data_IF_381345255104
#
_entry.id   IF_381345255104
#
_cell.length_a   1.000
_cell.length_b   1.000
_cell.length_c   1.000
_cell.angle_alpha   90.00
_cell.angle_beta   90.00
_cell.angle_gamma   90.00
#
_symmetry.space_group_name_H-M   'P 1'
#
loop_
_entity.id
_entity.type
_entity.pdbx_description
1 polymer ?
#
# COMPACT_ATOMS: atom_id res chain seq x y z
N UNK A 1 -5.81 -4.68 -15.79
CA UNK A 1 -5.39 -4.33 -17.20
C UNK A 1 -4.19 -3.47 -16.66
N UNK A 2 -3.45 -4.21 -17.18
CA UNK A 2 -1.75 -2.76 -17.25
C UNK A 2 -1.62 -1.51 -18.09
N UNK A 3 -0.75 -0.77 -16.85
CA UNK A 3 -1.07 0.52 -17.44
C UNK A 3 -0.26 1.00 -19.02
N UNK A 4 -0.82 1.98 -19.25
CA UNK A 4 -0.33 2.35 -20.43
C UNK A 4 0.89 3.79 -20.44
N UNK A 5 1.91 3.57 -20.72
CA UNK A 5 2.43 4.91 -20.69
C UNK A 5 2.42 6.05 -21.49
N UNK A 6 2.01 6.93 -20.92
CA UNK A 6 1.66 8.27 -21.77
C UNK A 6 2.04 9.63 -20.90
N UNK A 7 3.47 10.22 -22.25
CA UNK A 7 3.86 11.12 -21.35
C UNK A 7 4.76 10.89 -20.25
N UNK A 8 5.37 10.14 -19.90
CA UNK A 8 6.01 9.57 -18.67
C UNK A 8 4.59 9.46 -17.41
N UNK A 9 3.33 9.60 -17.86
CA UNK A 9 2.42 8.97 -17.09
C UNK A 9 2.21 7.76 -16.90
N UNK A 10 1.66 7.25 -15.84
CA UNK A 10 1.04 5.81 -15.86
C UNK A 10 -0.40 6.03 -16.37
N UNK A 11 -1.19 5.53 -17.28
CA UNK A 11 -2.59 5.47 -17.22
C UNK A 11 -3.18 3.96 -16.61
N UNK A 12 -3.90 4.22 -16.05
CA UNK A 12 -5.12 3.26 -15.70
C UNK A 12 -6.50 3.53 -16.32
N UNK A 13 -7.24 2.79 -16.32
CA UNK A 13 -8.30 2.75 -16.18
C UNK A 13 -9.33 1.79 -14.90
N UNK A 14 -10.26 2.43 -14.25
CA UNK A 14 -11.25 1.92 -13.01
C UNK A 14 -10.51 2.14 -12.00
N UNK A 15 -11.22 2.51 -11.02
CA UNK A 15 -11.55 2.48 -9.68
C UNK A 15 -10.79 1.23 -8.81
N UNK A 16 -10.22 0.19 -9.07
CA UNK A 16 -9.28 -0.89 -8.83
C UNK A 16 -7.89 -0.50 -8.44
N UNK A 17 -7.84 -1.33 -7.25
CA UNK A 17 -6.45 -0.88 -7.15
C UNK A 17 -6.23 0.31 -6.73
N UNK A 18 -7.00 1.43 -6.63
CA UNK A 18 -7.01 2.74 -6.48
C UNK A 18 -5.67 3.20 -5.47
N UNK A 19 -6.03 2.68 -4.41
CA UNK A 19 -5.51 2.94 -2.93
C UNK A 19 -3.90 2.17 -3.51
N UNK A 20 -3.80 1.28 -4.11
CA UNK A 20 -2.52 0.82 -3.98
C UNK A 20 -1.77 1.75 -5.63
N UNK A 21 -2.40 2.07 -6.10
CA UNK A 21 -1.71 2.92 -7.34
C UNK A 21 -1.15 4.13 -6.63
N UNK A 22 -2.12 4.94 -5.60
CA UNK A 22 -1.42 6.00 -4.98
C UNK A 22 -0.39 5.69 -4.23
N UNK A 23 -0.48 5.04 -3.46
CA UNK A 23 0.62 4.26 -2.83
C UNK A 23 2.01 3.93 -3.37
N UNK A 24 2.21 3.32 -4.83
CA UNK A 24 3.29 3.06 -5.53
C UNK A 24 3.66 4.62 -5.83
N UNK A 25 2.76 5.20 -6.74
CA UNK A 25 2.71 6.78 -7.33
C UNK A 25 4.07 7.29 -6.33
N UNK A 26 3.30 7.74 -5.35
CA UNK A 26 3.90 8.15 -4.16
C UNK A 26 5.29 7.77 -3.79
N UNK A 27 5.45 6.05 -3.50
CA UNK A 27 6.72 5.99 -3.18
C UNK A 27 7.43 5.91 -4.54
N UNK A 28 7.13 5.66 -5.59
CA UNK A 28 8.19 5.85 -7.21
C UNK A 28 8.28 7.03 -7.40
N UNK A 29 7.78 8.40 -7.44
CA UNK A 29 7.48 9.48 -7.57
C UNK A 29 7.18 10.00 -8.84
N UNK A 30 6.64 9.05 -9.77
CA UNK A 30 6.19 8.99 -10.94
C UNK A 30 4.54 8.78 -10.65
N UNK A 31 4.21 9.63 -11.87
CA UNK A 31 2.51 10.63 -11.80
C UNK A 31 1.88 9.47 -12.56
N UNK A 32 0.26 9.64 -12.29
CA UNK A 32 -0.78 8.72 -12.60
C UNK A 32 -1.83 9.06 -13.16
N UNK A 33 -2.27 8.68 -13.88
CA UNK A 33 -3.86 9.17 -14.31
C UNK A 33 -4.53 7.77 -14.26
N UNK A 34 -5.83 7.99 -13.44
CA UNK A 34 -6.85 6.79 -13.55
C UNK A 34 -8.12 7.69 -14.07
N UNK A 35 -8.43 6.88 -15.15
CA UNK A 35 -9.92 7.37 -16.24
C UNK A 35 -10.78 6.51 -16.24
N UNK A 36 -12.07 6.85 -16.48
CA UNK A 36 -13.27 5.73 -16.37
C UNK A 36 -13.47 5.32 -14.69
N UNK A 37 -13.15 5.96 -14.12
CA UNK A 37 -14.12 5.66 -12.50
C UNK A 37 -15.64 5.46 -12.28
N UNK A 38 -15.84 4.28 -12.44
CA UNK A 38 -17.17 3.94 -11.99
C UNK A 38 -17.92 4.98 -13.29
N UNK A 39 -17.66 5.44 -14.44
CA UNK A 39 -18.45 5.50 -15.49
C UNK A 39 -19.93 4.91 -15.90
N UNK A 40 -19.69 3.48 -15.60
CA UNK A 40 -21.13 3.24 -16.06
C UNK A 40 -22.11 2.90 -14.77
N UNK A 41 -21.74 3.16 -14.11
CA UNK A 41 -22.38 2.92 -13.02
C UNK A 41 -23.47 4.69 -12.79
N UNK A 42 -24.83 4.15 -12.06
CA UNK A 42 -25.60 5.21 -11.83
C UNK A 42 -25.00 6.44 -11.35
N UNK A 43 -24.27 6.04 -10.21
CA UNK A 43 -23.31 7.14 -9.30
C UNK A 43 -21.49 7.06 -10.06
N UNK A 44 -21.30 7.91 -11.04
CA UNK A 44 -20.18 7.85 -11.59
C UNK A 44 -19.21 8.63 -10.74
N UNK A 45 -17.88 8.46 -11.11
CA UNK A 45 -16.90 8.84 -10.35
C UNK A 45 -16.37 8.28 -9.01
N UNK A 46 -15.55 9.30 -8.05
CA UNK A 46 -14.78 9.14 -7.29
C UNK A 46 -15.59 9.45 -6.09
N UNK A 47 -15.35 7.96 -5.23
CA UNK A 47 -16.45 7.92 -3.69
C UNK A 47 -15.71 8.50 -3.00
N UNK A 48 -16.71 9.12 -1.84
CA UNK A 48 -15.69 10.29 -0.90
C UNK A 48 -14.85 10.02 0.06
N UNK A 49 -14.83 8.07 0.15
CA UNK A 49 -13.44 7.84 0.63
C UNK A 49 -12.21 7.73 0.27
N UNK A 50 -12.21 8.09 -1.33
CA UNK A 50 -11.13 7.93 -2.45
C UNK A 50 -10.18 9.22 -2.44
N UNK A 51 -11.46 10.10 -2.22
CA UNK A 51 -11.38 12.19 -2.12
C UNK A 51 -10.94 12.02 -0.80
N UNK A 52 -10.92 11.72 0.14
CA UNK A 52 -10.75 11.88 1.36
C UNK A 52 -9.13 11.29 1.67
N UNK A 53 -9.17 10.13 1.40
CA UNK A 53 -7.53 9.61 1.09
C UNK A 53 -6.49 10.18 0.11
N UNK A 54 -7.20 10.68 -0.77
CA UNK A 54 -6.08 11.67 -1.59
C UNK A 54 -5.68 12.94 -1.03
N UNK A 55 -6.65 13.46 0.00
CA UNK A 55 -6.46 14.49 0.87
C UNK A 55 -5.51 14.31 1.90
N UNK A 56 -5.00 12.97 2.31
CA UNK A 56 -4.36 12.17 3.69
C UNK A 56 -2.94 12.26 2.81
N UNK A 57 -2.93 11.99 1.87
CA UNK A 57 -1.76 11.85 0.92
C UNK A 57 -1.42 13.44 0.73
N UNK A 58 -2.22 14.44 0.21
CA UNK A 58 -1.36 16.19 0.34
C UNK A 58 -1.00 16.21 1.68
N UNK A 59 -1.51 15.68 2.85
CA UNK A 59 -1.25 16.23 4.37
C UNK A 59 0.23 15.51 4.10
N UNK A 60 0.75 14.66 4.08
CA UNK A 60 1.25 13.78 4.18
C UNK A 60 2.93 14.40 3.00
N UNK A 61 2.82 14.56 2.78
CA UNK A 61 3.28 14.71 1.04
C UNK A 61 3.68 16.41 1.12
N UNK A 62 4.66 17.22 0.57
CA UNK A 62 4.90 18.53 -0.16
C UNK A 62 4.82 18.49 -1.91
N UNK A 63 4.35 19.57 -2.36
CA UNK A 63 4.15 19.60 -3.83
C UNK A 63 3.48 18.53 -4.58
N UNK A 64 2.29 18.08 -3.97
CA UNK A 64 1.22 16.90 -4.71
C UNK A 64 0.59 17.64 -5.58
N UNK A 65 0.83 17.48 -7.22
CA UNK A 65 -0.77 18.36 -7.74
C UNK A 65 -1.76 17.16 -7.78
N UNK A 66 -3.42 17.47 -7.90
CA UNK A 66 -4.21 16.55 -8.03
C UNK A 66 -5.09 16.98 -8.86
N UNK A 67 -5.53 16.67 -10.32
CA UNK A 67 -6.74 17.57 -11.38
C UNK A 67 -7.32 16.16 -11.19
N UNK A 68 -8.70 16.97 -10.69
CA UNK A 68 -9.77 16.38 -11.11
C UNK A 68 -10.49 16.55 -12.17
N UNK A 69 -11.45 15.43 -12.74
CA UNK A 69 -12.60 15.88 -13.50
C UNK A 69 -13.55 16.62 -13.44
N UNK A 70 -14.28 17.07 -13.83
CA UNK A 70 -15.45 18.08 -13.27
C UNK A 70 -16.74 16.78 -12.57
N UNK A 71 -16.80 15.74 -13.83
CA UNK A 71 -17.42 14.31 -13.39
C UNK A 71 -17.12 13.64 -12.02
N UNK A 72 -15.73 13.80 -12.12
CA UNK A 72 -14.89 12.43 -11.08
C UNK A 72 -14.23 11.48 -11.83
N UNK A 73 -14.94 11.42 -12.87
CA UNK A 73 -14.55 10.13 -13.70
C UNK A 73 -13.03 10.24 -14.34
N UNK A 74 -12.04 11.09 -13.95
CA UNK A 74 -10.64 11.05 -14.24
C UNK A 74 -10.24 11.70 -13.01
N UNK A 75 -8.90 11.39 -12.63
CA UNK A 75 -7.95 11.74 -11.66
C UNK A 75 -6.62 11.62 -12.16
N UNK A 76 -5.79 12.77 -12.12
CA UNK A 76 -4.58 12.88 -12.61
C UNK A 76 -3.82 13.26 -10.53
N UNK A 77 -2.95 12.85 -10.80
CA UNK A 77 -1.64 12.46 -9.47
C UNK A 77 -0.09 12.59 -9.47
N UNK A 78 -0.15 13.59 -9.15
CA UNK A 78 1.19 13.75 -9.43
C UNK A 78 1.96 13.88 -7.55
N UNK A 79 3.07 13.24 -7.61
CA UNK A 79 3.29 12.80 -6.11
C UNK A 79 4.04 13.79 -5.81
N UNK A 80 4.29 14.61 -4.39
CA UNK A 80 5.07 15.56 -4.13
C UNK A 80 6.25 14.51 -3.17
N UNK A 81 6.52 15.20 -2.23
CA UNK A 81 7.68 14.57 -1.16
C UNK A 81 7.18 14.24 -0.28
N UNK A 82 7.59 13.03 0.31
CA UNK A 82 7.08 12.83 1.66
C UNK A 82 7.56 13.52 2.82
N UNK A 83 7.03 14.05 3.57
CA UNK A 83 7.53 14.83 4.28
C UNK A 83 7.32 14.64 6.03
N UNK A 84 6.29 13.71 5.78
CA UNK A 84 5.72 13.24 7.45
C UNK A 84 5.55 14.27 8.87
N UNK A 85 5.83 13.84 10.05
CA UNK A 85 5.58 15.17 10.61
C UNK A 85 3.79 15.29 11.57
N UNK A 86 3.84 16.06 12.52
CA UNK A 86 2.50 15.93 12.61
C UNK A 86 1.09 15.67 11.76
N UNK A 87 0.31 14.86 11.35
CA UNK A 87 -0.94 14.55 10.58
C UNK A 87 -1.98 14.12 11.38
N UNK A 88 -3.06 15.03 11.45
CA UNK A 88 -4.36 15.11 11.82
C UNK A 88 -5.73 14.20 10.71
N UNK A 89 -6.13 13.45 10.58
CA UNK A 89 -7.01 13.40 9.72
C UNK A 89 -8.36 12.57 9.85
N UNK A 90 -9.47 13.44 9.75
CA UNK A 90 -10.35 12.91 9.72
C UNK A 90 -11.15 11.92 8.45
N UNK A 91 -10.90 10.21 8.84
CA UNK A 91 -11.66 9.49 8.02
C UNK A 91 -13.02 10.02 7.27
N UNK A 92 -13.34 9.20 5.93
CA UNK A 92 -14.40 9.10 5.88
C UNK A 92 -15.50 7.72 6.50
N UNK A 93 -16.68 8.07 6.64
CA UNK A 93 -16.94 6.46 7.22
C UNK A 93 -17.61 5.58 6.63
N UNK A 94 -17.19 5.67 5.07
CA UNK A 94 -17.95 4.84 3.98
C UNK A 94 -17.13 3.74 4.49
N UNK A 95 -15.25 3.73 5.12
CA UNK A 95 -14.60 2.82 5.17
C UNK A 95 -14.04 2.69 6.59
N UNK A 96 -13.52 1.77 6.91
CA UNK A 96 -13.07 1.50 8.04
C UNK A 96 -11.26 2.44 8.43
N UNK A 97 -10.52 3.20 9.36
CA UNK A 97 -9.20 3.13 9.72
C UNK A 97 -8.44 2.53 8.94
N UNK A 98 -7.98 1.42 9.02
CA UNK A 98 -7.42 0.54 8.52
C UNK A 98 -7.34 0.63 7.08
N UNK A 99 -8.50 1.42 6.04
CA UNK A 99 -8.21 2.05 4.71
C UNK A 99 -6.97 2.81 4.68
N UNK A 100 -6.96 3.46 5.70
CA UNK A 100 -5.88 4.82 5.56
C UNK A 100 -4.82 4.59 6.26
N UNK A 101 -4.56 3.53 7.73
CA UNK A 101 -3.70 3.78 8.63
C UNK A 101 -2.49 2.09 7.24
N UNK A 102 -2.86 1.55 6.46
CA UNK A 102 -2.14 0.48 5.68
C UNK A 102 -1.60 1.64 4.83
N UNK A 103 -1.69 2.77 4.12
CA UNK A 103 -1.22 3.74 3.71
C UNK A 103 0.17 4.40 4.38
N UNK A 104 -0.15 5.17 5.18
CA UNK A 104 0.51 5.76 6.76
C UNK A 104 2.15 4.47 6.86
N UNK A 105 1.38 3.46 7.37
CA UNK A 105 2.32 2.28 7.43
C UNK A 105 3.71 2.24 5.86
N UNK A 106 3.34 1.77 5.14
CA UNK A 106 4.05 1.96 4.28
C UNK A 106 4.67 3.05 3.41
N UNK A 107 4.61 4.67 4.13
CA UNK A 107 4.79 5.79 3.66
C UNK A 107 5.54 6.26 4.65
N UNK A 108 5.20 5.59 5.75
CA UNK A 108 5.88 6.71 7.23
C UNK A 108 7.41 6.49 7.11
N UNK A 109 7.85 5.00 6.51
CA UNK A 109 9.60 4.91 7.29
C UNK A 109 10.33 5.68 5.70
N UNK A 110 9.75 6.78 5.25
CA UNK A 110 10.41 7.15 3.73
C UNK A 110 10.01 8.68 3.94
N UNK A 111 9.44 8.86 4.93
CA UNK A 111 8.86 10.48 5.23
C UNK A 111 10.65 11.08 6.10
N UNK A 112 10.46 12.56 5.48
CA UNK A 112 12.00 13.50 5.66
C UNK A 112 11.79 13.21 7.46
N UNK A 113 10.39 13.55 8.20
CA UNK A 113 10.75 13.33 9.80
C UNK A 113 9.87 12.76 10.01
N UNK A 114 9.62 12.08 11.25
CA UNK A 114 8.81 10.73 11.94
C UNK A 114 7.37 11.02 11.96
N UNK A 115 6.41 10.41 11.36
CA UNK A 115 5.51 10.31 10.95
C UNK A 115 4.28 10.02 12.20
N UNK A 116 4.04 11.28 12.63
CA UNK A 116 2.58 10.95 13.43
C UNK A 116 1.64 11.39 13.43
N UNK A 117 0.95 10.53 12.84
CA UNK A 117 -0.70 10.66 12.34
C UNK A 117 -1.38 10.58 13.35
N UNK A 118 -2.61 11.42 13.56
CA UNK A 118 -4.03 10.90 14.37
C UNK A 118 -4.85 10.83 13.38
N UNK A 119 -5.21 9.27 13.08
CA UNK A 119 -6.84 9.17 12.21
C UNK A 119 -7.69 9.93 13.11
N UNK A 120 -9.19 9.98 12.72
CA UNK A 120 -10.24 10.18 13.25
C UNK A 120 -11.36 9.20 12.20
N UNK A 121 -12.14 8.38 12.84
CA UNK A 121 -13.10 7.68 12.17
C UNK A 121 -13.36 6.42 12.56
N UNK A 122 -14.26 5.37 11.88
CA UNK A 122 -14.82 3.76 12.11
C UNK A 122 -13.67 2.79 12.28
N UNK A 123 -13.35 2.40 13.26
CA UNK A 123 -12.27 1.85 13.81
C UNK A 123 -12.59 0.24 13.10
N UNK A 124 -14.22 -0.50 12.60
CA UNK A 124 -14.05 -1.92 12.70
C UNK A 124 -14.82 -1.62 10.96
N UNK A 125 -14.68 -2.30 10.17
CA UNK A 125 -15.49 -2.45 8.84
C UNK A 125 -15.54 -3.65 8.58
N UNK A 126 -16.01 -4.49 7.83
CA UNK A 126 -16.11 -5.74 6.95
C UNK A 126 -15.05 -5.81 5.80
N UNK A 127 -15.28 -4.49 5.03
CA UNK A 127 -14.49 -4.53 3.90
C UNK A 127 -12.64 -3.89 4.07
N UNK A 128 -12.69 -3.59 5.23
CA UNK A 128 -11.34 -3.44 5.43
C UNK A 128 -10.64 -4.47 7.31
N UNK A 129 -9.05 -3.96 6.94
CA UNK A 129 -8.18 -4.55 7.64
C UNK A 129 -8.33 -3.85 9.16
N UNK A 130 -8.86 -4.24 10.24
CA UNK A 130 -8.66 -3.65 11.84
C UNK A 130 -7.94 -3.40 12.23
N UNK A 131 -8.01 -2.88 13.24
CA UNK A 131 -6.05 -2.07 13.75
C UNK A 131 -5.55 -2.66 14.53
N UNK A 132 -6.29 -4.09 15.27
CA UNK A 132 -6.16 -5.07 16.18
C UNK A 132 -5.30 -5.98 14.93
N UNK A 133 -5.55 -6.06 13.85
CA UNK A 133 -5.35 -7.12 12.79
C UNK A 133 -4.05 -6.95 12.09
N UNK A 134 -3.67 -5.33 12.03
CA UNK A 134 -2.62 -4.55 11.91
C UNK A 134 -1.79 -4.74 12.49
N UNK A 135 -2.19 -4.62 14.20
CA UNK A 135 -0.99 -4.76 15.03
C UNK A 135 -0.63 -5.76 15.37
N UNK A 136 -1.35 -7.08 15.19
CA UNK A 136 -0.92 -8.69 15.50
C UNK A 136 -0.24 -9.27 14.34
N UNK A 137 -0.77 -8.77 13.22
CA UNK A 137 -0.12 -9.50 11.86
C UNK A 137 1.21 -8.83 11.05
N UNK A 138 0.41 -7.53 10.65
CA UNK A 138 1.45 -6.54 9.82
C UNK A 138 2.91 -6.21 10.48
N UNK A 139 2.30 -5.95 11.64
CA UNK A 139 3.37 -4.71 12.34
C UNK A 139 4.87 -5.19 12.72
N UNK A 140 4.64 -6.83 13.55
CA UNK A 140 5.81 -7.67 13.44
C UNK A 140 6.34 -7.90 12.03
N UNK A 141 6.27 -7.75 11.08
CA UNK A 141 6.85 -8.32 9.92
C UNK A 141 7.02 -7.11 9.36
N UNK A 142 6.37 -6.11 9.51
CA UNK A 142 7.11 -4.75 9.08
C UNK A 142 8.67 -4.36 9.75
N UNK A 143 8.50 -4.64 11.19
CA UNK A 143 9.51 -4.91 12.01
C UNK A 143 11.24 -5.53 11.30
N UNK A 144 10.42 -6.50 10.83
CA UNK A 144 11.46 -7.33 10.63
C UNK A 144 12.05 -7.34 8.96
N UNK A 145 11.76 -6.55 8.86
CA UNK A 145 12.10 -5.50 6.87
C UNK A 145 12.39 -4.28 7.49
N UNK A 146 12.11 -3.51 8.19
CA UNK A 146 12.59 -2.15 8.34
C UNK A 146 13.09 -2.23 9.33
N UNK A 147 14.59 -2.40 9.53
CA UNK A 147 14.91 -2.37 11.05
C UNK A 147 15.10 -1.23 11.32
N UNK A 148 14.04 -0.96 12.12
CA UNK A 148 13.32 0.19 13.22
C UNK A 148 14.05 -0.32 14.64
N UNK A 149 15.09 0.29 15.22
CA UNK A 149 15.51 -0.17 16.42
C UNK A 149 15.37 0.07 17.81
N UNK A 150 14.10 1.21 17.77
CA UNK A 150 12.73 1.74 18.68
C UNK A 150 12.10 2.75 18.49
N UNK A 151 10.93 2.48 17.40
CA UNK A 151 9.98 3.27 17.48
C UNK A 151 9.09 3.44 16.44
N UNK A 152 8.01 1.73 16.33
CA UNK A 152 7.28 2.22 15.49
C UNK A 152 6.09 1.68 16.64
N UNK A 153 5.30 2.71 17.07
CA UNK A 153 4.30 2.45 17.80
C UNK A 153 2.80 2.82 17.35
N UNK A 154 1.83 1.88 17.63
CA UNK A 154 0.47 1.82 17.40
C UNK A 154 -0.63 2.03 18.65
N UNK A 155 -1.21 3.12 19.12
CA UNK A 155 -1.60 3.07 20.24
C UNK A 155 -3.26 3.39 19.84
N UNK A 156 -4.07 3.23 20.23
CA UNK A 156 -5.47 3.12 20.24
C UNK A 156 -5.94 3.40 21.56
N UNK A 157 -6.08 4.79 21.27
CA UNK A 157 -7.20 5.55 22.66
C UNK A 157 -7.92 5.55 23.36
N UNK A 158 -9.05 5.08 22.15
CA UNK A 158 -10.20 4.93 22.33
C UNK A 158 -11.40 4.04 21.38
N UNK A 159 -12.13 3.70 21.92
CA UNK A 159 -13.54 3.01 20.83
C UNK A 159 -14.96 3.83 21.15
N UNK A 160 -15.19 3.74 19.77
CA UNK A 160 -16.89 4.22 20.50
C UNK A 160 -17.76 4.28 19.38
N UNK A 161 -19.25 4.19 19.66
CA UNK A 161 -20.38 4.46 18.41
C UNK A 161 -20.61 5.62 17.49
N UNK A 162 -20.49 6.65 18.12
CA UNK A 162 -20.24 8.12 18.13
C UNK A 162 -18.84 8.53 18.23
N UNK A 163 -17.40 8.70 17.21
CA UNK A 163 -16.54 9.47 16.87
C UNK A 163 -16.11 9.92 18.35
N UNK A 164 -14.42 9.42 18.51
CA UNK A 164 -13.12 10.06 18.47
C UNK A 164 -12.64 8.92 18.52
N UNK A 165 -11.20 9.39 17.71
CA UNK A 165 -10.18 8.45 17.25
C UNK A 165 -8.97 8.78 18.12
N UNK A 166 -8.16 7.70 18.03
CA UNK A 166 -6.43 8.38 18.03
C UNK A 166 -5.63 6.91 17.90
N UNK A 167 -4.55 6.95 17.00
CA UNK A 167 -3.81 6.39 16.86
C UNK A 167 -2.57 6.81 16.93
N UNK A 168 -1.45 7.58 18.04
CA UNK A 168 -0.27 7.82 17.94
C UNK A 168 0.57 6.82 16.96
N UNK A 169 0.66 7.58 15.46
CA UNK A 169 2.17 6.57 14.88
C UNK A 169 3.50 7.42 15.33
N UNK A 170 4.40 6.39 15.88
CA UNK A 170 5.69 6.98 15.78
C UNK A 170 6.39 6.51 14.53
N UNK A 171 7.30 6.20 13.98
CA UNK A 171 8.13 6.06 13.00
C UNK A 171 9.30 6.56 13.05
N UNK A 172 10.58 6.18 14.59
CA UNK A 172 11.46 6.66 14.46
C UNK A 172 12.74 5.53 13.48
N UNK A 173 13.70 6.06 13.09
CA UNK A 173 14.25 6.28 11.85
C UNK A 173 15.09 5.52 11.96
N UNK A 174 15.97 5.44 10.80
CA UNK A 174 17.00 4.66 10.07
C UNK A 174 17.19 5.36 8.80
N UNK A 175 18.91 5.06 8.29
CA UNK A 175 19.21 5.86 6.84
C UNK A 175 19.11 5.12 6.02
N UNK A 176 19.05 3.63 5.49
CA UNK A 176 18.99 2.92 4.73
C UNK A 176 17.72 2.26 4.90
N UNK A 177 16.82 2.01 3.76
CA UNK A 177 15.31 1.00 3.90
C UNK A 177 15.64 0.28 2.21
N UNK A 178 15.85 -0.75 2.70
CA UNK A 178 16.01 -1.65 0.95
C UNK A 178 14.85 -2.24 0.47
N UNK A 179 13.88 -1.50 0.24
CA UNK A 179 12.81 -2.34 -0.48
C UNK A 179 13.49 -3.59 -1.46
N UNK A 180 12.75 -4.87 -1.12
CA UNK A 180 13.40 -5.72 -2.06
C UNK A 180 14.88 -6.27 -2.12
N UNK A 181 15.29 -6.17 -0.76
CA UNK A 181 16.31 -6.73 -0.58
C UNK A 181 16.71 -7.86 -0.94
N UNK A 182 17.55 -8.57 -1.78
CA UNK A 182 17.43 -9.96 -2.48
C UNK A 182 16.88 -10.75 -1.84
N UNK A 183 15.50 -10.80 -1.31
CA UNK A 183 14.76 -11.96 -0.52
C UNK A 183 14.13 -13.10 -1.02
N UNK A 184 14.34 -13.97 -0.72
CA UNK A 184 13.96 -15.38 -1.50
C UNK A 184 12.27 -15.35 -0.38
N UNK A 185 11.09 -15.45 -1.29
CA UNK A 185 10.01 -15.80 -0.68
C UNK A 185 8.89 -16.99 -0.95
N UNK A 186 8.38 -17.35 -0.30
CA UNK A 186 8.35 -18.81 -0.15
C UNK A 186 6.68 -18.54 0.00
N UNK A 187 5.81 -18.70 -1.19
CA UNK A 187 3.90 -18.21 -0.98
C UNK A 187 3.15 -19.67 -1.39
N UNK A 188 2.18 -19.47 -1.41
CA UNK A 188 1.04 -20.13 -1.86
C UNK A 188 0.65 -19.98 -3.34
N UNK A 189 -0.50 -20.54 -3.75
CA UNK A 189 -0.70 -20.14 -5.12
C UNK A 189 -1.14 -18.19 -5.30
N UNK A 190 -0.50 -17.87 -6.45
CA UNK A 190 -1.37 -16.65 -6.95
C UNK A 190 -2.57 -16.63 -6.41
N UNK A 191 -2.98 -15.62 -6.50
CA UNK A 191 -4.23 -15.04 -5.98
C UNK A 191 -4.17 -13.82 -7.22
N UNK A 192 -5.26 -13.44 -7.95
CA UNK A 192 -5.42 -12.28 -9.50
C UNK A 192 -5.08 -11.35 -8.23
N UNK A 193 -5.22 -10.91 -7.61
CA UNK A 193 -4.98 -9.75 -6.67
C UNK A 193 -3.54 -9.52 -6.29
N UNK A 194 -2.68 -10.78 -6.02
CA UNK A 194 -1.32 -10.79 -6.07
C UNK A 194 -0.83 -10.82 -7.15
N UNK A 195 -1.18 -11.11 -8.29
CA UNK A 195 -0.42 -10.94 -10.15
C UNK A 195 -0.65 -9.49 -10.19
N UNK A 196 -1.89 -8.71 -10.00
CA UNK A 196 -2.01 -7.56 -10.46
C UNK A 196 -0.84 -6.56 -9.56
N UNK A 197 -0.55 -6.96 -8.38
CA UNK A 197 0.34 -6.50 -7.66
C UNK A 197 1.46 -6.37 -8.15
N UNK A 198 2.13 -7.39 -8.41
CA UNK A 198 3.31 -7.50 -9.53
C UNK A 198 3.35 -6.87 -10.41
N UNK A 199 2.73 -7.22 -11.03
CA UNK A 199 2.40 -6.26 -12.01
C UNK A 199 2.64 -4.69 -11.99
N UNK A 200 1.87 -4.40 -11.28
CA UNK A 200 1.88 -2.64 -10.42
C UNK A 200 3.43 -2.29 -10.01
N UNK A 201 4.10 -3.32 -9.06
CA UNK A 201 5.41 -3.28 -8.71
C UNK A 201 6.16 -3.24 -9.77
N UNK A 202 6.02 -4.14 -11.33
CA UNK A 202 6.90 -3.72 -12.43
C UNK A 202 6.66 -2.86 -13.26
N UNK A 203 5.60 -2.20 -13.37
CA UNK A 203 5.10 -0.86 -13.68
C UNK A 203 5.63 0.49 -13.16
N UNK A 204 5.54 0.62 -12.04
CA UNK A 204 5.97 1.72 -11.15
C UNK A 204 7.68 1.58 -10.81
N UNK A 205 8.19 0.59 -10.71
CA UNK A 205 9.67 0.53 -10.05
C UNK A 205 10.26 -0.37 -10.69
N UNK A 206 9.81 -1.29 -11.84
CA UNK A 206 10.81 -1.96 -13.15
C UNK A 206 11.12 -3.36 -12.36
N UNK A 207 10.36 -3.81 -11.35
CA UNK A 207 11.10 -4.85 -10.45
C UNK A 207 10.43 -6.17 -10.85
N UNK A 208 11.49 -6.87 -11.15
CA UNK A 208 10.92 -8.21 -11.73
C UNK A 208 11.25 -9.30 -10.67
N UNK A 209 10.36 -9.99 -10.87
CA UNK A 209 10.17 -11.20 -10.02
C UNK A 209 10.56 -12.92 -10.85
N UNK A 210 11.33 -13.25 -10.45
CA UNK A 210 11.73 -14.88 -11.08
C UNK A 210 10.65 -16.00 -9.90
N UNK A 211 9.96 -16.83 -10.48
CA UNK A 211 8.77 -17.52 -9.95
C UNK A 211 9.57 -19.06 -10.18
N UNK A 212 9.36 -19.69 -9.46
CA UNK A 212 10.10 -21.01 -9.72
C UNK A 212 8.62 -21.83 -9.25
N UNK A 213 8.27 -22.79 -9.63
CA UNK A 213 7.47 -23.88 -8.62
C UNK A 213 7.88 -24.35 -8.45
N UNK A 214 7.58 -24.72 -6.68
CA UNK A 214 8.46 -25.88 -6.58
C UNK A 214 7.43 -27.24 -5.83
N UNK A 215 7.42 -28.03 -6.99
CA UNK A 215 6.68 -29.39 -6.73
C UNK A 215 7.64 -29.86 -5.57
N UNK A 216 6.61 -30.68 -4.74
CA UNK A 216 7.30 -31.53 -3.61
C UNK A 216 7.85 -33.01 -4.72
N UNK A 217 8.74 -33.72 -4.47
CA UNK A 217 8.92 -34.68 -4.93
C UNK A 217 8.74 -35.93 -3.61
N UNK A 218 7.87 -35.58 -2.49
CA UNK A 218 7.01 -36.58 -1.77
C UNK A 218 5.94 -37.53 -2.68
N UNK A 219 5.86 -37.19 -3.90
CA UNK A 219 4.72 -38.03 -4.43
C UNK A 219 4.84 -39.76 -5.11
N UNK A 220 6.63 -40.44 -4.66
CA UNK A 220 6.74 -41.31 -5.23
C UNK A 220 6.45 -42.79 -3.72
N UNK A 221 5.93 -42.00 -2.47
CA UNK A 221 6.20 -43.39 -1.45
C UNK A 221 4.87 -43.00 -0.21
N UNK A 222 3.87 -42.98 -0.65
CA UNK A 222 3.13 -42.90 -0.01
C UNK A 222 1.25 -43.50 -0.84
N UNK A 223 1.10 -45.33 -0.68
CA UNK A 223 0.21 -45.72 -0.70
C UNK A 223 -0.71 -45.44 0.51
N UNK A 224 -2.34 -44.87 -0.16
CA UNK A 224 -3.41 -44.97 0.86
C UNK A 224 -4.00 -43.42 0.84
N UNK A 225 -5.15 -43.24 -0.22
CA UNK A 225 -6.05 -42.57 0.27
C UNK A 225 -6.57 -41.22 1.23
N UNK A 226 -5.69 -40.16 1.35
CA UNK A 226 -6.38 -38.76 1.01
C UNK A 226 -6.13 -37.36 -0.08
N UNK A 227 -6.88 -37.60 -1.06
CA UNK A 227 -6.84 -36.62 -2.01
C UNK A 227 -6.39 -35.29 -1.53
N UNK A 228 -5.23 -34.74 -0.52
CA UNK A 228 -5.64 -33.12 0.36
C UNK A 228 -4.34 -32.61 -0.92
N UNK A 229 -5.01 -32.10 -2.03
CA UNK A 229 -4.40 -31.04 -3.24
C UNK A 229 -3.47 -30.19 -2.71
N UNK A 230 -1.78 -30.86 -2.73
CA UNK A 230 -0.86 -30.24 -2.29
C UNK A 230 -0.75 -28.56 -2.69
N UNK A 231 -1.03 -27.35 -2.47
CA UNK A 231 -0.86 -26.35 -2.95
C UNK A 231 0.11 -26.33 -3.12
N UNK A 232 0.53 -26.19 -4.33
CA UNK A 232 1.40 -25.61 -5.19
C UNK A 232 2.67 -24.30 -4.46
N UNK A 233 3.32 -24.59 -3.85
CA UNK A 233 4.38 -23.43 -3.31
C UNK A 233 4.55 -23.26 -4.68
N UNK A 234 5.19 -21.30 -4.75
CA UNK A 234 5.70 -20.93 -5.82
C UNK A 234 6.91 -20.17 -5.13
N UNK A 235 7.99 -20.22 -5.32
CA UNK A 235 9.44 -19.59 -4.99
C UNK A 235 9.81 -18.55 -6.14
N UNK A 236 9.61 -17.22 -5.14
CA UNK A 236 9.51 -15.98 -5.88
C UNK A 236 10.70 -15.32 -5.33
N UNK A 237 11.88 -15.10 -6.18
CA UNK A 237 12.84 -14.20 -6.38
C UNK A 237 12.61 -13.07 -6.51
N UNK A 238 13.17 -11.99 -6.10
CA UNK A 238 13.66 -10.70 -6.76
C UNK A 238 14.87 -10.01 -6.86
N UNK A 239 15.22 -9.12 -7.79
CA UNK A 239 16.21 -8.72 -7.13
C UNK A 239 16.31 -7.30 -7.23
N UNK A 240 16.47 -6.87 -5.73
CA UNK A 240 16.57 -5.63 -5.22
C UNK A 240 16.99 -4.19 -6.00
N UNK A 241 15.82 -3.28 -5.98
CA UNK A 241 15.91 -2.31 -7.28
C UNK A 241 16.72 -0.90 -6.71
N UNK A 242 17.86 -1.30 -5.77
CA UNK A 242 18.45 -0.47 -5.12
C UNK A 242 17.79 1.31 -4.12
N UNK A 243 16.34 0.66 -4.33
CA UNK A 243 15.57 2.29 -4.17
C UNK A 243 16.09 2.80 -2.57
N UNK A 244 16.70 4.01 -3.80
CA UNK A 244 16.88 5.55 -2.80
C UNK A 244 15.40 6.11 -2.51
N UNK A 245 15.18 6.48 -1.17
CA UNK A 245 14.26 7.50 -0.81
C UNK A 245 14.90 8.95 -1.51
N UNK A 246 13.68 9.35 -2.32
CA UNK A 246 13.80 10.19 -2.94
C UNK A 246 13.43 11.52 -1.99
N UNK A 247 13.30 11.38 -0.63
CA UNK A 247 12.43 12.68 -0.18
C UNK A 247 14.32 12.92 0.36
N UNK A 248 14.62 11.86 1.05
CA UNK A 248 16.43 11.83 1.97
C UNK A 248 17.17 12.13 0.50
N UNK A 249 17.73 13.11 0.51
CA UNK A 249 19.27 13.99 -0.38
C UNK A 249 20.02 13.49 0.80
N UNK A 250 20.50 12.69 -0.03
CA UNK A 250 22.27 12.61 0.34
C UNK A 250 23.00 13.50 0.79
N UNK A 251 23.44 14.47 1.20
CA UNK A 251 23.94 15.44 1.08
C UNK A 251 25.47 14.11 1.85
#
# INVERSE_FOLDING_TARGET
>A
MPAVLENDVLVYKGSNFFRQRLLLSTLSGRAVKIEEIRSGHDDPGLREYEVNLIRLLDKVTNGTRVELSETGTSVYFQPGILIGGQVTHSCCTQRGVGYYLEILLALGPFCKEPLNAVLQGVTHSDLDVSVDKVKAAALPILLKFILVDDGLELKVVRRGKKIKQFEEFLIKRRKHIYLFSNNLFQVGPLSDYTISFLQHLKEFFGVMFKLEVQRTDDDEDSSDDEQVSTAHKVKMTCVGIGYVNISKRTL
#
